data_IF_546511917128
#
_entry.id   IF_546511917128
#
_cell.length_a   1.000
_cell.length_b   1.000
_cell.length_c   1.000
_cell.angle_alpha   90.00
_cell.angle_beta   90.00
_cell.angle_gamma   90.00
#
_symmetry.space_group_name_H-M   'P 1'
#
loop_
_entity.id
_entity.type
_entity.pdbx_description
1 polymer ?
#
# COMPACT_ATOMS: atom_id res chain seq x y z
N UNK A 1 4.26 -6.19 -14.74
CA UNK A 1 3.50 -5.48 -13.56
C UNK A 1 4.42 -4.89 -12.26
N UNK A 2 4.97 -4.01 -11.76
CA UNK A 2 5.12 -3.21 -11.15
C UNK A 2 4.41 -3.43 -9.74
N UNK A 3 4.79 -3.93 -8.69
CA UNK A 3 4.17 -4.03 -7.28
C UNK A 3 4.83 -3.39 -6.23
N UNK A 4 4.58 -2.32 -5.61
CA UNK A 4 4.68 -1.04 -4.45
C UNK A 4 4.04 -1.68 -3.22
N UNK A 5 4.95 -2.34 -2.22
CA UNK A 5 4.68 -2.95 -1.26
C UNK A 5 5.32 -1.86 0.13
N UNK A 6 4.62 -1.74 1.01
CA UNK A 6 4.89 -0.53 2.13
C UNK A 6 4.06 -1.21 3.12
N UNK A 7 5.22 -2.02 3.79
CA UNK A 7 5.21 -2.42 5.11
C UNK A 7 5.23 -1.23 6.20
N UNK A 8 4.02 -1.02 7.45
CA UNK A 8 3.83 -0.59 8.06
C UNK A 8 4.11 -0.45 9.80
N UNK A 9 4.82 -0.32 10.36
CA UNK A 9 4.57 0.22 12.02
C UNK A 9 3.61 1.32 12.59
N UNK A 10 2.62 1.27 13.10
CA UNK A 10 1.67 1.80 13.52
C UNK A 10 1.85 2.69 14.78
N UNK A 11 1.30 3.84 15.07
CA UNK A 11 1.34 4.55 15.89
C UNK A 11 0.35 4.07 17.22
N UNK A 12 1.18 4.08 18.24
CA UNK A 12 0.51 3.61 19.60
C UNK A 12 -1.07 3.71 19.51
N UNK A 13 -1.30 4.73 19.58
CA UNK A 13 -2.69 5.04 19.34
C UNK A 13 -4.05 4.80 18.42
N UNK A 14 -2.86 3.78 17.35
CA UNK A 14 -3.90 3.38 16.29
C UNK A 14 -4.31 2.40 16.76
N UNK A 15 -5.83 2.17 17.08
CA UNK A 15 -6.72 1.04 17.65
C UNK A 15 -7.35 0.12 16.64
N UNK A 16 -7.79 -0.75 16.84
CA UNK A 16 -7.97 -2.17 16.06
C UNK A 16 -9.00 -0.83 15.27
N UNK A 17 -10.23 -0.14 15.71
CA UNK A 17 -11.11 0.54 15.18
C UNK A 17 -10.17 1.28 14.10
N UNK A 18 -9.17 2.05 14.25
CA UNK A 18 -9.06 3.21 13.57
C UNK A 18 -8.19 2.65 12.40
N UNK A 19 -7.80 1.25 12.79
CA UNK A 19 -7.00 0.55 11.66
C UNK A 19 -7.90 0.05 10.34
N UNK A 20 -8.67 -0.46 11.09
CA UNK A 20 -10.12 -0.39 10.02
C UNK A 20 -10.63 0.37 9.23
N UNK A 21 -10.49 1.67 9.50
CA UNK A 21 -10.66 3.17 8.80
C UNK A 21 -9.65 3.42 8.10
N UNK A 22 -8.73 2.67 8.55
CA UNK A 22 -7.20 3.41 7.85
C UNK A 22 -7.28 2.58 6.71
N UNK A 23 -7.44 1.10 6.67
CA UNK A 23 -7.57 0.72 5.70
C UNK A 23 -8.57 1.31 4.64
N UNK A 24 -9.97 1.21 5.09
CA UNK A 24 -11.05 1.35 4.08
C UNK A 24 -10.69 2.76 3.31
N UNK A 25 -10.02 3.71 4.08
CA UNK A 25 -9.66 5.32 3.58
C UNK A 25 -8.59 5.09 2.30
N UNK A 26 -7.69 3.95 2.71
CA UNK A 26 -6.82 3.33 1.66
C UNK A 26 -7.10 2.95 0.44
N UNK A 27 -7.90 2.27 0.47
CA UNK A 27 -8.89 1.23 -0.75
C UNK A 27 -9.34 2.44 -1.19
N UNK A 28 -10.17 3.54 -1.11
CA UNK A 28 -10.94 4.30 -1.44
C UNK A 28 -10.39 5.22 -1.98
N UNK A 29 -9.24 5.91 -1.65
CA UNK A 29 -8.84 7.24 -1.85
C UNK A 29 -7.70 6.83 -3.27
N UNK A 30 -6.99 5.53 -2.67
CA UNK A 30 -5.95 4.86 -4.00
C UNK A 30 -6.66 4.63 -5.28
N UNK A 31 -7.94 4.10 -4.98
CA UNK A 31 -8.41 3.81 -6.05
C UNK A 31 -8.73 4.90 -7.26
N UNK A 32 -9.03 6.41 -6.65
CA UNK A 32 -9.11 7.32 -7.08
C UNK A 32 -8.11 7.55 -8.67
N UNK A 33 -6.93 7.00 -7.95
CA UNK A 33 -5.58 7.31 -8.98
C UNK A 33 -5.72 6.61 -10.38
N UNK A 34 -5.63 6.88 -11.22
CA UNK A 34 -5.56 6.09 -12.76
C UNK A 34 -4.49 5.29 -13.07
N UNK A 35 -3.37 5.63 -12.71
CA UNK A 35 -2.16 4.79 -12.78
C UNK A 35 -2.10 3.53 -12.19
N UNK A 36 -2.80 3.77 -11.12
CA UNK A 36 -2.52 2.32 -9.53
C UNK A 36 -4.25 1.42 -10.28
N UNK A 37 -3.34 0.24 -11.07
CA UNK A 37 -4.07 -1.22 -11.51
C UNK A 37 -4.68 -1.41 -10.52
N UNK A 38 -4.48 -1.84 -9.05
CA UNK A 38 -4.98 -3.11 -7.63
C UNK A 38 -4.18 -2.05 -6.78
N UNK A 39 -5.28 -2.10 -5.79
CA UNK A 39 -4.73 -1.78 -4.59
C UNK A 39 -5.39 -2.77 -3.57
N UNK A 40 -4.43 -2.95 -2.56
CA UNK A 40 -4.61 -4.30 -1.80
C UNK A 40 -4.11 -3.67 -0.42
N UNK A 41 -4.66 -3.54 0.80
CA UNK A 41 -3.88 -3.61 1.72
C UNK A 41 -4.93 -4.70 2.84
N UNK A 42 -3.92 -4.48 4.23
CA UNK A 42 -4.40 -5.68 5.52
C UNK A 42 -3.42 -5.99 6.21
N UNK A 43 -3.89 -6.65 7.43
CA UNK A 43 -3.17 -6.80 8.55
C UNK A 43 -2.47 -7.87 8.51
N UNK A 44 -1.46 -8.08 9.04
CA UNK A 44 -0.68 -9.21 9.78
C UNK A 44 -1.17 -9.91 10.19
N UNK A 45 -1.27 -11.33 9.94
CA UNK A 45 -1.97 -12.61 11.21
C UNK A 45 -0.72 -13.05 12.15
N UNK A 46 0.37 -12.67 12.16
CA UNK A 46 1.06 -12.68 13.21
C UNK A 46 1.01 -11.32 14.16
N UNK A 47 0.66 -11.55 15.38
CA UNK A 47 0.27 -10.38 16.18
C UNK A 47 1.74 -10.12 16.74
N UNK A 48 3.00 -10.58 16.78
CA UNK A 48 4.18 -10.18 16.95
C UNK A 48 4.62 -9.39 15.99
N UNK A 49 3.78 -9.40 14.84
CA UNK A 49 5.24 -9.32 13.74
C UNK A 49 5.25 -7.28 14.24
N UNK A 50 6.43 -6.78 14.32
CA UNK A 50 6.57 -5.75 13.87
C UNK A 50 5.70 -4.50 12.48
N UNK A 51 5.61 -5.50 11.43
CA UNK A 51 4.64 -4.92 10.74
C UNK A 51 3.23 -5.17 10.54
N UNK A 52 2.46 -4.34 11.34
CA UNK A 52 1.02 -4.99 11.46
C UNK A 52 0.29 -4.78 10.04
N UNK A 53 0.59 -3.74 9.38
CA UNK A 53 -0.11 -3.37 8.83
C UNK A 53 0.55 -2.99 7.23
N UNK A 54 0.06 -3.31 5.58
CA UNK A 54 1.05 -3.01 4.56
C UNK A 54 0.00 -2.76 3.55
N UNK A 55 0.12 -2.16 2.65
CA UNK A 55 -0.69 -1.40 1.54
C UNK A 55 0.37 -2.03 0.36
N UNK A 56 -0.12 -3.01 -0.50
CA UNK A 56 0.44 -3.30 -2.10
C UNK A 56 -0.11 -2.53 -3.07
N UNK A 57 0.47 -1.80 -3.98
CA UNK A 57 -0.21 -1.54 -5.39
C UNK A 57 0.47 -2.04 -6.40
N UNK A 58 -0.35 -2.06 -6.99
CA UNK A 58 0.19 -2.38 -8.45
C UNK A 58 -0.11 -1.54 -9.89
N UNK A 59 0.96 -1.41 -10.15
CA UNK A 59 0.86 -0.59 -11.49
C UNK A 59 1.78 -1.23 -12.93
N UNK A 60 1.42 -1.36 -14.10
CA UNK A 60 1.77 -1.28 -14.92
C UNK A 60 3.30 -1.25 -15.38
N UNK A 61 3.76 -0.35 -15.22
CA UNK A 61 5.37 0.00 -15.73
C UNK A 61 6.20 1.30 -14.36
N UNK A 62 7.13 0.92 -14.38
CA UNK A 62 7.59 1.92 -13.52
C UNK A 62 7.26 3.61 -13.53
N UNK A 63 7.19 3.64 -15.08
CA UNK A 63 7.15 5.09 -15.28
C UNK A 63 5.01 5.01 -14.60
N UNK A 64 4.67 4.51 -15.03
CA UNK A 64 3.33 4.54 -14.18
C UNK A 64 3.07 5.00 -12.40
N UNK A 65 4.02 4.25 -11.96
CA UNK A 65 4.46 4.05 -10.60
C UNK A 65 4.98 5.40 -10.33
N UNK A 66 6.15 6.02 -10.77
CA UNK A 66 6.60 7.57 -10.82
C UNK A 66 5.26 8.58 -11.19
N UNK A 67 4.39 8.48 -11.83
CA UNK A 67 3.78 9.47 -12.12
C UNK A 67 2.69 9.32 -10.80
N UNK A 68 2.60 8.63 -10.15
CA UNK A 68 1.51 8.49 -9.46
C UNK A 68 2.59 8.70 -7.75
N UNK A 69 3.49 8.48 -7.73
CA UNK A 69 4.84 9.58 -6.68
C UNK A 69 4.14 11.12 -7.06
N UNK A 70 3.91 11.58 -8.21
CA UNK A 70 4.10 13.36 -8.10
C UNK A 70 2.22 13.18 -8.35
N UNK A 71 1.58 12.72 -7.93
CA UNK A 71 0.07 13.05 -8.51
C UNK A 71 -0.09 13.20 -6.76
N UNK A 72 -1.55 14.64 -7.07
CA UNK A 72 -1.42 15.52 -5.76
C UNK A 72 -1.98 14.86 -4.61
N UNK A 73 -3.42 14.02 -4.84
CA UNK A 73 -3.96 12.59 -4.18
C UNK A 73 -3.49 11.56 -3.41
N UNK A 74 -2.36 11.80 -4.59
CA UNK A 74 -0.82 10.11 -3.56
C UNK A 74 -0.51 10.98 -2.26
N UNK A 75 0.20 12.18 -2.71
CA UNK A 75 0.87 13.05 -2.19
C UNK A 75 0.34 13.33 -0.64
N UNK A 76 -1.13 13.92 -0.91
CA UNK A 76 -1.83 14.33 0.65
C UNK A 76 -2.12 13.04 0.99
N UNK A 77 -2.61 11.95 0.64
CA UNK A 77 -2.74 10.40 0.94
C UNK A 77 -1.54 10.21 1.82
N UNK A 78 -0.21 10.25 1.25
CA UNK A 78 0.95 9.99 2.12
C UNK A 78 1.27 10.77 3.36
N UNK A 79 1.10 12.27 3.69
CA UNK A 79 1.38 12.86 4.20
C UNK A 79 0.37 12.97 5.20
N UNK A 80 -1.14 13.29 5.35
CA UNK A 80 -1.90 13.11 5.85
C UNK A 80 -2.46 11.94 6.92
N UNK A 81 -1.93 11.06 5.91
CA UNK A 81 -2.58 9.56 6.23
C UNK A 81 -2.23 8.20 6.68
N UNK A 82 -1.14 8.42 5.69
CA UNK A 82 0.17 7.21 5.97
C UNK A 82 1.12 7.31 7.42
N UNK A 83 1.69 8.65 6.92
CA UNK A 83 2.70 9.29 7.97
C UNK A 83 1.96 9.90 9.18
N UNK A 84 0.68 10.15 9.61
CA UNK A 84 0.21 10.48 10.80
C UNK A 84 0.04 9.20 11.47
N UNK A 85 -0.44 8.24 11.00
CA UNK A 85 -0.75 6.68 11.40
C UNK A 85 0.23 5.68 11.16
N UNK A 86 1.56 6.15 11.21
CA UNK A 86 2.48 4.98 11.04
C UNK A 86 3.72 5.61 11.78
N UNK A 87 4.49 4.83 12.56
CA UNK A 87 6.08 5.35 13.16
C UNK A 87 7.12 4.82 12.21
N UNK A 88 6.58 3.76 11.22
CA UNK A 88 7.83 3.60 10.46
C UNK A 88 7.52 2.68 8.94
N UNK A 89 8.06 2.74 8.36
CA UNK A 89 7.24 2.30 7.25
C UNK A 89 8.93 1.79 6.28
N UNK A 90 8.64 0.54 5.64
CA UNK A 90 9.37 0.26 4.77
C UNK A 90 8.73 -0.33 3.48
N UNK A 91 9.78 0.02 2.33
CA UNK A 91 8.99 0.08 0.99
C UNK A 91 9.69 -0.69 0.05
N UNK A 92 9.22 -1.69 -0.68
CA UNK A 92 9.91 -2.45 -1.49
C UNK A 92 9.04 -2.87 -2.90
N UNK A 93 9.55 -2.41 -4.30
CA UNK A 93 9.22 -2.72 -5.09
C UNK A 93 9.92 -4.27 -5.95
N UNK A 94 9.08 -4.49 -6.50
CA UNK A 94 9.17 -5.77 -7.10
C UNK A 94 8.72 -5.90 -8.81
N UNK A 95 9.09 -6.23 -9.71
CA UNK A 95 8.68 -6.30 -10.95
C UNK A 95 8.54 -7.52 -11.27
N UNK A 96 7.01 -8.13 -11.26
CA UNK A 96 6.62 -9.63 -11.59
C UNK A 96 6.09 -9.81 -13.37
N UNK A 97 6.27 -10.83 -13.80
CA UNK A 97 5.80 -11.10 -15.08
C UNK A 97 4.15 -11.47 -15.13
N UNK A 98 3.52 -10.82 -15.99
CA UNK A 98 2.30 -10.71 -15.82
C UNK A 98 1.41 -11.65 -16.38
N UNK A 99 0.51 -12.48 -15.70
CA UNK A 99 -0.44 -13.20 -16.83
C UNK A 99 -0.04 -14.30 -16.76
N UNK A 100 1.36 -14.71 -16.08
CA UNK A 100 1.86 -16.30 -15.68
C UNK A 100 1.19 -17.10 -15.05
N UNK A 101 0.31 -17.92 -15.41
CA UNK A 101 -0.21 -18.90 -14.37
C UNK A 101 0.88 -20.26 -14.16
N UNK A 102 1.80 -20.13 -13.08
CA UNK A 102 2.74 -21.42 -13.18
C UNK A 102 2.34 -22.74 -12.43
N UNK A 103 1.09 -22.43 -12.23
CA UNK A 103 0.75 -23.40 -11.23
C UNK A 103 1.11 -25.31 -11.97
N UNK A 104 1.46 -25.28 -13.15
CA UNK A 104 1.38 -26.65 -13.71
C UNK A 104 3.66 -26.41 -13.42
N UNK A 105 3.71 -25.72 -13.19
CA UNK A 105 5.61 -25.81 -13.54
C UNK A 105 6.18 -26.78 -12.72
#
# INVERSE_FOLDING_TARGET
MVHHITLCKLQPEVTPAKLEKLMMTTRMTLLKIPEILSVRCGKNIDSKSEWPFFIALEFESMEKMAMTEDDAIYMKFISDIVKSNTASRLTLNYEMEPGKNVKYS
#
